data_IF_574923591391
#
_entry.id   IF_574923591391
#
_cell.length_a   1.000
_cell.length_b   1.000
_cell.length_c   1.000
_cell.angle_alpha   90.00
_cell.angle_beta   90.00
_cell.angle_gamma   90.00
#
_symmetry.space_group_name_H-M   'P 1'
#
loop_
_entity.id
_entity.type
_entity.pdbx_description
1 polymer ?
#
# COMPACT_ATOMS: atom_id res chain seq x y z
N UNK A 1 -14.84 -11.86 6.50
CA UNK A 1 -15.03 -10.03 5.85
C UNK A 1 -14.24 -9.63 6.18
N UNK A 2 -13.50 -8.53 5.50
CA UNK A 2 -12.15 -7.97 5.40
C UNK A 2 -12.82 -6.58 5.21
N UNK A 3 -12.01 -5.34 5.95
CA UNK A 3 -11.84 -4.03 5.64
C UNK A 3 -10.33 -4.09 5.22
N UNK A 4 -9.48 -3.48 4.72
CA UNK A 4 -8.74 -2.43 3.67
C UNK A 4 -8.66 -1.30 4.22
N UNK A 5 -8.00 -0.80 5.53
CA UNK A 5 -7.88 1.16 6.03
C UNK A 5 -6.62 1.07 4.97
N UNK A 6 -6.68 2.28 4.19
CA UNK A 6 -4.91 2.85 3.11
C UNK A 6 -5.12 4.28 3.41
N UNK A 7 -4.24 4.72 4.03
CA UNK A 7 -4.13 5.98 3.63
C UNK A 7 -3.57 6.99 2.56
N UNK A 8 -4.21 7.86 2.28
CA UNK A 8 -4.27 8.86 1.08
C UNK A 8 -2.99 9.26 0.93
N UNK A 9 -1.89 9.42 -0.07
CA UNK A 9 -0.95 9.90 0.05
C UNK A 9 0.06 9.83 1.07
N UNK A 10 -0.07 9.20 1.69
CA UNK A 10 0.74 9.02 3.06
C UNK A 10 1.70 9.95 3.84
N UNK A 11 3.41 9.71 3.56
CA UNK A 11 4.05 10.40 4.03
C UNK A 11 3.87 11.73 3.75
N UNK A 12 3.23 12.16 2.12
CA UNK A 12 2.89 13.86 2.28
C UNK A 12 2.00 14.39 2.93
N UNK A 13 1.10 13.70 3.34
CA UNK A 13 -0.21 13.72 4.57
C UNK A 13 0.58 14.13 5.47
N UNK A 14 1.46 13.22 5.96
CA UNK A 14 2.00 13.01 7.41
C UNK A 14 3.20 14.37 7.35
N UNK A 15 3.53 14.98 6.55
CA UNK A 15 4.26 16.20 6.44
C UNK A 15 3.23 17.54 6.26
N UNK A 16 2.11 17.17 5.99
CA UNK A 16 1.00 18.31 5.70
C UNK A 16 0.23 18.51 6.76
N UNK A 17 0.09 17.23 8.11
CA UNK A 17 -0.65 17.08 9.23
C UNK A 17 -0.90 18.49 10.07
N UNK A 18 0.72 18.28 10.47
CA UNK A 18 0.91 19.70 11.54
C UNK A 18 1.31 21.23 10.65
N UNK A 19 1.11 20.93 9.14
CA UNK A 19 1.14 22.70 8.96
C UNK A 19 -0.52 22.60 8.03
N UNK A 20 -0.68 23.85 8.83
CA UNK A 20 -1.92 24.29 8.25
C UNK A 20 -1.91 24.81 6.74
N UNK A 21 -0.68 25.61 6.67
CA UNK A 21 -0.16 26.56 5.56
C UNK A 21 0.11 25.43 4.34
N UNK A 22 0.54 24.23 4.72
CA UNK A 22 0.61 23.21 3.29
C UNK A 22 -0.52 22.59 3.04
N UNK A 23 -1.72 22.69 3.56
CA UNK A 23 -2.99 21.95 3.33
C UNK A 23 -3.53 21.91 2.37
N UNK A 24 -3.10 23.21 0.85
CA UNK A 24 -3.83 22.98 -0.27
C UNK A 24 -2.35 23.13 -1.11
N UNK A 25 -1.19 22.98 -0.57
CA UNK A 25 -0.04 23.21 -1.86
C UNK A 25 0.59 21.97 -2.22
N UNK A 26 0.87 22.23 -3.16
CA UNK A 26 1.87 20.63 -3.79
C UNK A 26 3.24 20.19 -2.91
N UNK A 27 3.26 19.36 -2.29
CA UNK A 27 4.40 18.66 -1.41
C UNK A 27 4.07 17.21 -1.71
N UNK A 28 5.66 16.97 -2.11
CA UNK A 28 6.65 15.82 -2.37
C UNK A 28 7.66 15.81 -0.97
N UNK A 29 7.50 14.05 -1.52
CA UNK A 29 8.74 13.48 -0.25
C UNK A 29 9.88 12.72 -1.45
N UNK A 30 10.94 12.83 -0.97
CA UNK A 30 12.22 12.33 -1.80
C UNK A 30 12.42 10.80 -1.04
N UNK A 31 13.44 10.10 -1.26
CA UNK A 31 13.95 8.54 -1.12
C UNK A 31 15.17 8.80 0.22
N UNK A 32 15.32 8.20 0.80
CA UNK A 32 16.87 7.99 1.41
C UNK A 32 17.95 8.46 0.09
N UNK A 33 18.74 9.74 0.78
CA UNK A 33 19.50 10.29 0.11
C UNK A 33 18.62 11.46 -1.29
N UNK A 34 17.50 11.89 -1.43
CA UNK A 34 16.64 12.51 -1.87
C UNK A 34 16.74 12.15 -3.56
N UNK A 35 17.29 11.04 -3.67
CA UNK A 35 17.39 10.57 -5.16
C UNK A 35 16.26 10.39 -6.09
N UNK A 36 14.72 10.19 -5.77
CA UNK A 36 13.94 10.30 -6.44
C UNK A 36 12.48 10.42 -5.35
N UNK A 37 11.78 11.01 -6.31
CA UNK A 37 10.27 11.09 -5.78
C UNK A 37 9.43 10.00 -5.32
N UNK A 38 9.03 9.37 -3.73
CA UNK A 38 8.78 8.20 -3.32
C UNK A 38 6.79 8.85 -2.50
N UNK A 39 6.61 10.16 -2.26
CA UNK A 39 5.26 10.42 -2.03
C UNK A 39 5.27 11.55 -2.63
N UNK A 40 3.56 11.47 -2.85
CA UNK A 40 3.07 13.09 -3.75
C UNK A 40 1.59 13.54 -3.15
N UNK A 41 1.55 14.63 -2.81
CA UNK A 41 -0.06 14.76 -2.45
C UNK A 41 -0.68 14.98 -3.91
N UNK A 42 -1.88 15.39 -3.37
CA UNK A 42 -2.90 15.28 -4.76
C UNK A 42 -2.47 16.78 -5.43
N UNK A 43 -2.33 17.59 -4.98
CA UNK A 43 -1.76 18.98 -5.54
C UNK A 43 -0.18 18.47 -6.62
N UNK A 44 0.62 17.77 -6.11
CA UNK A 44 1.56 17.82 -6.65
C UNK A 44 1.32 16.66 -7.97
N UNK A 45 0.44 15.69 -7.62
CA UNK A 45 0.10 14.69 -9.02
C UNK A 45 -0.51 15.50 -10.07
N UNK A 46 -1.23 16.66 -9.70
CA UNK A 46 -1.66 17.29 -10.71
C UNK A 46 -0.74 18.51 -11.43
N UNK A 47 0.38 18.83 -11.02
CA UNK A 47 1.60 19.26 -11.78
C UNK A 47 2.52 18.04 -12.73
N UNK A 48 1.52 16.78 -12.63
CA UNK A 48 2.52 15.85 -13.55
C UNK A 48 3.93 15.55 -13.25
N UNK A 49 4.54 15.87 -11.67
CA UNK A 49 4.73 14.75 -11.16
C UNK A 49 4.50 13.40 -10.69
N UNK A 50 5.45 12.36 -11.32
CA UNK A 50 5.69 11.05 -11.48
C UNK A 50 5.90 9.90 -9.78
N UNK A 51 5.36 9.45 -9.48
CA UNK A 51 6.09 8.31 -8.25
C UNK A 51 7.26 7.85 -9.20
N UNK A 52 8.38 7.61 -8.33
CA UNK A 52 9.88 7.24 -8.68
C UNK A 52 10.26 8.60 -9.57
N UNK A 53 10.16 9.27 -10.11
CA UNK A 53 10.94 10.41 -10.87
C UNK A 53 11.67 10.91 -9.87
N UNK A 54 12.87 11.04 -10.36
CA UNK A 54 14.44 10.89 -10.17
C UNK A 54 14.29 12.58 -9.71
N UNK A 55 14.62 13.02 -8.25
CA UNK A 55 14.66 14.95 -8.43
C UNK A 55 15.38 15.56 -8.90
N UNK A 56 16.41 15.52 -9.81
CA UNK A 56 17.53 15.84 -10.69
C UNK A 56 16.42 16.45 -11.56
N UNK A 57 15.53 15.71 -12.57
CA UNK A 57 14.74 15.92 -13.12
C UNK A 57 12.97 16.76 -13.06
N UNK A 58 12.77 16.76 -11.78
CA UNK A 58 11.57 17.38 -10.81
C UNK A 58 12.17 18.66 -10.86
N UNK A 59 13.25 18.70 -10.05
CA UNK A 59 13.93 20.40 -10.04
C UNK A 59 14.35 20.98 -11.23
N UNK A 60 14.03 20.43 -12.51
CA UNK A 60 14.60 21.12 -13.67
C UNK A 60 13.35 21.27 -14.27
N UNK A 61 11.90 20.79 -13.54
CA UNK A 61 10.72 21.42 -14.46
C UNK A 61 10.28 22.93 -14.12
N UNK A 62 9.95 23.33 -15.35
CA UNK A 62 9.17 24.32 -15.22
C UNK A 62 7.52 24.59 -14.41
N UNK A 63 7.48 24.79 -13.33
CA UNK A 63 6.16 24.67 -13.14
C UNK A 63 5.29 25.95 -12.45
N UNK A 64 4.09 25.93 -12.48
CA UNK A 64 3.45 26.87 -12.10
C UNK A 64 3.22 27.41 -11.50
N UNK A 65 3.15 26.45 -10.19
CA UNK A 65 3.37 26.57 -8.42
C UNK A 65 4.49 26.05 -8.00
N UNK A 66 4.65 26.68 -6.77
CA UNK A 66 6.42 26.41 -6.04
C UNK A 66 5.57 24.64 -5.05
N UNK A 67 6.57 23.96 -5.31
CA UNK A 67 7.18 22.77 -4.63
C UNK A 67 7.41 22.89 -3.31
N UNK A 68 6.51 22.07 -2.27
CA UNK A 68 7.01 21.69 -0.93
C UNK A 68 8.24 20.46 -0.91
N UNK A 69 9.60 20.57 -1.02
CA UNK A 69 10.25 19.60 -1.01
C UNK A 69 10.65 18.89 0.29
N UNK A 70 10.36 17.42 0.67
CA UNK A 70 10.51 16.99 2.02
C UNK A 70 11.55 15.50 1.91
N UNK A 71 12.77 15.54 2.56
CA UNK A 71 13.52 14.45 2.87
C UNK A 71 12.51 13.47 3.55
N UNK A 72 12.67 12.23 3.23
CA UNK A 72 12.22 11.44 3.90
C UNK A 72 11.98 10.94 5.70
N UNK A 73 11.27 11.31 6.43
CA UNK A 73 10.96 11.33 7.54
C UNK A 73 10.71 10.01 8.34
N UNK A 74 11.17 8.73 8.15
CA UNK A 74 10.96 7.48 8.91
C UNK A 74 10.13 7.57 10.57
N UNK A 75 10.99 8.09 11.01
CA UNK A 75 10.18 8.20 12.76
C UNK A 75 8.65 9.14 12.61
N UNK A 76 8.67 10.23 12.35
CA UNK A 76 7.23 11.11 11.56
C UNK A 76 6.26 9.61 11.46
N UNK A 77 6.61 9.52 9.97
CA UNK A 77 5.88 7.92 9.50
C UNK A 77 5.59 6.65 10.60
N UNK A 78 6.55 6.43 11.01
CA UNK A 78 5.92 5.49 11.90
C UNK A 78 5.06 5.98 12.83
N UNK A 79 5.70 6.56 13.53
CA UNK A 79 4.60 7.38 14.67
C UNK A 79 3.09 7.72 14.14
N UNK A 80 2.92 8.10 13.32
CA UNK A 80 1.59 8.21 12.57
C UNK A 80 0.98 7.23 12.23
N UNK A 81 1.37 6.49 11.17
CA UNK A 81 1.18 4.64 11.33
C UNK A 81 0.59 3.93 12.72
N UNK A 82 1.64 3.64 13.42
CA UNK A 82 0.96 3.76 14.67
C UNK A 82 -0.20 4.14 15.70
N UNK A 83 -0.26 5.89 14.98
CA UNK A 83 -1.50 6.49 15.63
C UNK A 83 -2.92 5.95 15.33
N UNK A 84 -2.45 5.72 13.59
CA UNK A 84 -3.60 5.30 12.90
C UNK A 84 -3.78 3.75 13.14
N UNK A 85 -3.32 2.90 13.56
CA UNK A 85 -3.33 1.40 13.85
C UNK A 85 -3.80 1.43 15.05
N UNK A 86 -3.73 2.41 16.45
CA UNK A 86 -4.41 2.19 17.79
C UNK A 86 -5.98 2.58 17.44
N UNK A 87 -6.30 3.65 16.56
CA UNK A 87 -7.55 4.15 16.06
C UNK A 87 -8.18 3.00 15.53
N UNK A 88 -7.79 2.10 14.60
CA UNK A 88 -8.22 0.93 14.34
C UNK A 88 -8.72 -0.14 15.01
N UNK A 89 -7.78 -0.20 15.60
CA UNK A 89 -7.93 -1.23 17.32
C UNK A 89 -9.08 -0.81 18.19
N UNK A 90 -9.28 0.82 18.58
CA UNK A 90 -10.00 0.79 18.93
C UNK A 90 -11.48 0.44 18.98
N UNK A 91 -11.98 0.63 17.58
CA UNK A 91 -12.58 0.43 16.66
C UNK A 91 -13.15 -1.19 16.26
N UNK A 92 -12.49 -2.06 16.25
CA UNK A 92 -12.30 -3.65 15.53
C UNK A 92 -11.77 -4.74 16.40
N UNK A 93 -12.61 -5.82 15.97
CA UNK A 93 -11.49 -6.96 17.23
C UNK A 93 -10.11 -6.94 17.01
N UNK A 94 -9.83 -6.86 15.35
CA UNK A 94 -8.18 -7.18 15.21
C UNK A 94 -8.01 -6.61 14.07
N UNK A 95 -6.59 -6.09 13.63
CA UNK A 95 -6.37 -5.41 12.81
C UNK A 95 -4.93 -5.80 12.52
N UNK A 96 -4.70 -5.91 10.90
CA UNK A 96 -3.14 -6.67 10.74
C UNK A 96 -2.53 -5.36 10.01
N UNK A 97 -1.68 -4.78 10.35
CA UNK A 97 -0.45 -4.10 9.20
C UNK A 97 -0.18 -4.85 8.55
N UNK A 98 -0.58 -4.55 6.75
CA UNK A 98 0.11 -4.76 5.55
C UNK A 98 0.88 -4.33 5.35
N UNK A 99 1.19 -2.68 5.62
CA UNK A 99 2.36 -1.89 5.42
C UNK A 99 1.95 -0.31 5.90
N UNK A 100 2.97 0.55 6.12
CA UNK A 100 3.35 1.53 6.78
C UNK A 100 1.76 2.25 6.85
N UNK A 101 1.12 2.39 5.78
CA UNK A 101 -0.07 3.36 5.29
C UNK A 101 -1.25 1.86 4.68
N UNK A 102 -0.91 0.72 5.01
CA UNK A 102 -2.71 0.14 4.56
C UNK A 102 -2.47 -0.98 5.88
N UNK A 103 -3.60 -1.10 6.27
CA UNK A 103 -3.90 -2.02 7.44
C UNK A 103 -5.70 -3.04 7.12
N UNK A 104 -5.56 -4.34 7.12
CA UNK A 104 -6.07 -4.83 7.15
C UNK A 104 -7.34 -5.12 8.48
N UNK A 105 -8.47 -5.10 8.26
CA UNK A 105 -9.18 -5.13 9.48
C UNK A 105 -9.98 -6.37 9.69
N UNK A 106 -10.25 -6.75 10.35
CA UNK A 106 -11.59 -8.30 10.81
C UNK A 106 -12.73 -7.73 10.75
N UNK A 107 -13.59 -8.09 10.29
CA UNK A 107 -15.34 -7.19 10.23
C UNK A 107 -16.04 -8.68 10.94
N UNK A 108 -15.28 -9.35 11.01
CA UNK A 108 -16.14 -10.62 11.34
C UNK A 108 -16.81 -9.96 13.59
N UNK A 109 -18.29 -10.18 12.94
CA UNK A 109 -19.19 -9.64 14.10
C UNK A 109 -19.83 -8.21 14.05
N UNK A 110 -18.99 -7.55 13.46
CA UNK A 110 -19.76 -6.68 13.45
C UNK A 110 -20.24 -6.27 12.14
N UNK A 111 -20.16 -6.78 11.25
CA UNK A 111 -21.11 -6.77 10.11
C UNK A 111 -22.38 -7.30 10.31
N UNK A 112 -22.69 -7.74 11.60
CA UNK A 112 -24.21 -8.28 11.95
C UNK A 112 -25.17 -7.03 12.44
N UNK A 113 -24.32 -6.36 13.44
CA UNK A 113 -24.83 -5.06 14.00
C UNK A 113 -24.99 -3.71 13.25
N UNK A 114 -24.16 -3.38 12.41
CA UNK A 114 -23.99 -2.24 11.47
C UNK A 114 -23.68 -2.56 10.18
N UNK A 115 -24.71 -1.74 9.27
CA UNK A 115 -23.65 -2.03 7.69
C UNK A 115 -22.16 -2.20 7.83
N UNK A 116 -21.46 -2.57 6.25
CA UNK A 116 -20.10 -2.30 6.14
C UNK A 116 -20.05 -1.00 6.01
N UNK A 117 -20.54 -0.44 4.98
CA UNK A 117 -20.06 0.91 4.08
C UNK A 117 -20.45 2.28 5.86
N UNK A 118 -21.77 1.97 6.54
CA UNK A 118 -21.44 2.93 7.73
C UNK A 118 -20.29 2.80 8.47
N UNK A 119 -20.09 1.34 8.89
CA UNK A 119 -19.02 1.57 9.67
C UNK A 119 -17.43 1.97 8.88
N UNK A 120 -17.24 1.44 7.40
CA UNK A 120 -16.08 2.21 6.25
C UNK A 120 -16.47 3.72 6.75
N UNK A 121 -17.06 4.53 7.02
CA UNK A 121 -17.33 5.76 7.29
C UNK A 121 -16.72 6.32 8.48
N UNK A 122 -17.10 5.11 9.17
CA UNK A 122 -17.24 6.07 10.92
C UNK A 122 -15.78 5.47 10.86
N UNK A 123 -14.86 4.73 10.37
CA UNK A 123 -13.68 4.81 10.66
C UNK A 123 -12.97 5.45 9.94
N UNK A 124 -12.87 6.00 9.13
CA UNK A 124 -12.62 7.12 8.08
C UNK A 124 -12.25 8.60 9.10
N UNK A 125 -14.27 8.64 9.74
CA UNK A 125 -13.94 9.87 10.06
C UNK A 125 -13.32 10.11 11.46
N UNK A 126 -13.40 8.85 12.24
CA UNK A 126 -12.56 8.54 13.92
C UNK A 126 -10.74 9.26 13.11
N UNK A 127 -10.40 8.01 12.10
CA UNK A 127 -9.48 8.44 12.11
C UNK A 127 -8.60 9.75 11.66
N UNK A 128 -9.70 10.13 10.84
CA UNK A 128 -9.25 12.13 10.98
C UNK A 128 -9.01 12.78 11.65
N UNK A 129 -10.39 12.75 12.72
CA UNK A 129 -10.54 13.59 13.69
C UNK A 129 -9.17 13.11 14.91
N UNK A 130 -8.82 12.12 14.84
CA UNK A 130 -8.08 12.32 15.79
C UNK A 130 -6.44 12.20 15.19
N UNK A 131 -6.24 11.77 14.08
CA UNK A 131 -5.06 11.37 13.53
C UNK A 131 -4.47 12.81 11.87
N UNK A 132 -5.69 13.64 11.69
CA UNK A 132 -5.99 14.64 10.78
C UNK A 132 -5.43 13.73 9.58
N UNK A 133 -5.18 12.10 9.13
CA UNK A 133 -4.92 11.69 8.03
C UNK A 133 -6.42 11.18 7.81
N UNK A 134 -5.81 11.27 6.11
CA UNK A 134 -7.46 10.59 5.22
C UNK A 134 -6.73 9.26 4.50
N UNK A 135 -8.35 8.43 4.62
CA UNK A 135 -7.71 7.15 4.24
C UNK A 135 -8.78 6.85 3.21
N UNK A 136 -8.68 6.08 2.40
CA UNK A 136 -9.72 4.94 1.45
C UNK A 136 -10.12 3.92 2.38
N UNK A 137 -11.02 3.06 1.95
CA UNK A 137 -11.20 1.85 2.99
C UNK A 137 -12.19 0.66 2.24
N UNK A 138 -11.69 0.02 1.82
CA UNK A 138 -12.39 -1.15 0.98
C UNK A 138 -12.94 -2.15 1.55
N UNK A 139 -13.64 -2.84 1.46
CA UNK A 139 -14.83 -3.62 1.96
C UNK A 139 -15.09 -5.35 1.42
N UNK A 140 -14.67 -6.31 1.87
CA UNK A 140 -15.30 -7.47 0.84
C UNK A 140 -15.10 -8.66 1.54
N UNK A 141 -15.15 -10.06 1.29
CA UNK A 141 -15.70 -11.33 1.75
C UNK A 141 -14.12 -11.70 1.49
N UNK A 142 -12.96 -11.51 0.94
CA UNK A 142 -11.41 -11.91 0.50
C UNK A 142 -10.73 -10.17 0.66
N UNK A 143 -9.73 -10.69 1.16
CA UNK A 143 -8.28 -9.65 1.05
C UNK A 143 -8.06 -9.07 -0.06
N UNK A 144 -8.12 -9.85 -0.96
CA UNK A 144 -8.32 -9.72 -3.07
C UNK A 144 -9.24 -8.97 -3.20
N UNK A 145 -10.26 -8.94 -2.80
CA UNK A 145 -11.61 -8.20 -3.09
C UNK A 145 -11.55 -6.86 -2.51
N UNK A 146 -11.23 -6.56 -0.99
CA UNK A 146 -10.95 -5.35 -0.35
C UNK A 146 -10.25 -4.78 -1.02
N UNK A 147 -8.59 -5.72 -1.63
CA UNK A 147 -8.15 -4.41 -2.35
C UNK A 147 -8.65 -3.61 -3.73
N UNK A 148 -9.65 -4.61 -4.01
CA UNK A 148 -9.95 -4.25 -5.26
C UNK A 148 -11.02 -3.16 -5.26
N UNK A 149 -11.74 -3.38 -3.95
CA UNK A 149 -13.05 -2.29 -3.48
C UNK A 149 -12.05 -1.13 -3.41
N UNK A 150 -10.40 -0.98 -2.50
CA UNK A 150 -10.06 0.19 -1.83
C UNK A 150 -9.34 0.53 -3.33
N UNK A 151 -9.16 0.16 -4.69
CA UNK A 151 -8.56 0.60 -5.42
C UNK A 151 -9.82 1.48 -6.37
N UNK A 152 -11.45 0.94 -6.22
CA UNK A 152 -12.05 1.76 -6.37
C UNK A 152 -12.53 3.32 -5.53
N UNK A 153 -11.91 3.03 -4.20
CA UNK A 153 -12.08 4.01 -4.13
C UNK A 153 -11.57 5.52 -4.34
N UNK A 154 -10.32 4.93 -4.58
CA UNK A 154 -9.35 5.88 -5.72
C UNK A 154 -9.73 6.52 -6.92
N UNK A 155 -10.52 5.44 -7.80
CA UNK A 155 -10.79 5.66 -8.72
C UNK A 155 -11.92 6.38 -9.24
N UNK A 156 -13.00 6.20 -8.10
CA UNK A 156 -14.53 7.23 -8.51
C UNK A 156 -15.24 7.85 -7.36
N UNK A 157 -14.92 9.06 -7.35
CA UNK A 157 -15.51 9.88 -5.77
C UNK A 157 -16.28 10.08 -5.24
N UNK A 158 -17.33 9.66 -6.60
CA UNK A 158 -19.37 9.06 -6.26
C UNK A 158 -19.10 8.38 -4.72
N UNK A 159 -17.83 7.26 -4.75
CA UNK A 159 -17.97 6.88 -3.39
C UNK A 159 -17.76 6.90 -2.08
N UNK A 160 -16.91 8.18 -1.88
CA UNK A 160 -16.66 9.45 -0.78
C UNK A 160 -15.61 8.67 -0.10
N UNK A 161 -14.86 7.24 -0.99
CA UNK A 161 -14.10 6.95 -0.80
C UNK A 161 -14.27 5.58 0.72
N UNK A 162 -15.43 5.02 0.81
CA UNK A 162 -16.21 3.33 1.04
C UNK A 162 -16.52 2.90 0.01
N UNK A 163 -15.93 1.56 -0.26
CA UNK A 163 -16.91 0.64 -1.00
C UNK A 163 -16.56 -0.76 -0.27
N UNK A 164 -18.21 -1.47 -0.10
CA UNK A 164 -18.44 -2.49 0.22
C UNK A 164 -18.91 -3.10 -1.13
N UNK A 165 -18.06 -4.68 -0.87
CA UNK A 165 -18.37 -5.65 -1.71
C UNK A 165 -19.10 -6.35 -0.70
N UNK A 166 -20.58 -7.27 -0.85
CA UNK A 166 -20.72 -8.06 -0.18
C UNK A 166 -21.20 -9.36 -1.02
N UNK A 167 -20.93 -10.26 -0.60
CA UNK A 167 -21.60 -12.06 -1.06
C UNK A 167 -22.94 -11.39 -1.53
N UNK A 168 -23.90 -10.98 -1.02
CA UNK A 168 -25.39 -10.77 -1.75
C UNK A 168 -25.20 -9.53 -2.41
N UNK A 169 -24.79 -8.78 -2.94
CA UNK A 169 -24.72 -8.47 -4.21
C UNK A 169 -23.51 -8.47 -4.98
N UNK A 170 -23.49 -9.75 -5.73
CA UNK A 170 -22.77 -9.95 -6.57
C UNK A 170 -22.82 -9.48 -8.13
N UNK A 171 -24.17 -8.79 -8.44
CA UNK A 171 -23.75 -8.04 -9.53
C UNK A 171 -23.11 -6.99 -8.96
N UNK A 172 -22.81 -6.51 -8.25
CA UNK A 172 -21.82 -5.17 -8.01
C UNK A 172 -20.66 -5.43 -8.10
N UNK A 173 -20.31 -6.68 -7.47
CA UNK A 173 -18.67 -7.12 -7.59
C UNK A 173 -18.31 -7.45 -9.19
N UNK A 174 -19.19 -7.97 -9.71
CA UNK A 174 -18.70 -8.32 -11.38
C UNK A 174 -18.99 -7.21 -12.00
N UNK A 175 -19.67 -6.30 -11.57
CA UNK A 175 -19.61 -4.96 -12.36
C UNK A 175 -17.88 -3.89 -11.60
N UNK A 176 -17.59 -4.24 -10.81
CA UNK A 176 -16.16 -3.23 -10.29
C UNK A 176 -15.14 -3.92 -10.95
N UNK A 177 -15.00 -5.23 -10.96
CA UNK A 177 -14.25 -6.37 -11.60
C UNK A 177 -14.17 -5.95 -12.90
N UNK A 178 -15.05 -5.97 -13.98
CA UNK A 178 -15.61 -5.74 -15.48
C UNK A 178 -14.65 -4.18 -15.61
N UNK A 179 -14.31 -3.18 -14.67
CA UNK A 179 -14.01 -2.02 -15.14
C UNK A 179 -12.13 -1.94 -14.26
N UNK A 180 -12.19 -3.16 -13.55
CA UNK A 180 -11.05 -3.37 -13.25
C UNK A 180 -9.82 -3.80 -14.50
N UNK A 181 -8.84 -3.19 -14.71
CA UNK A 181 -8.01 -3.62 -15.46
C UNK A 181 -7.17 -5.07 -14.43
N UNK A 182 -6.63 -5.83 -15.43
CA UNK A 182 -5.93 -7.02 -14.85
C UNK A 182 -4.73 -6.56 -13.76
N UNK A 183 -4.22 -5.59 -14.18
CA UNK A 183 -2.86 -5.23 -13.83
C UNK A 183 -2.83 -4.49 -12.53
N UNK A 184 -4.09 -4.20 -12.70
CA UNK A 184 -4.05 -3.29 -11.00
C UNK A 184 -5.12 -4.16 -9.90
N UNK A 185 -5.08 -5.58 -10.05
CA UNK A 185 -5.23 -6.88 -8.83
C UNK A 185 -3.78 -6.98 -8.58
N UNK A 186 -4.17 -7.51 -6.74
CA UNK A 186 -3.43 -7.15 -5.83
C UNK A 186 -2.43 -8.95 -6.43
N UNK A 187 -1.49 -8.73 -6.43
CA UNK A 187 -0.24 -9.90 -6.93
C UNK A 187 -0.31 -9.65 -8.50
N UNK A 188 -0.78 -9.21 -9.30
CA UNK A 188 -0.46 -9.10 -10.60
C UNK A 188 0.53 -7.64 -11.44
N UNK A 189 1.78 -7.79 -11.13
CA UNK A 189 2.64 -7.10 -11.86
C UNK A 189 2.98 -6.94 -13.20
N UNK A 190 3.55 -6.06 -13.73
CA UNK A 190 3.47 -5.71 -14.86
C UNK A 190 3.92 -7.17 -15.98
N UNK A 191 5.10 -7.89 -15.54
CA UNK A 191 5.23 -8.63 -16.46
C UNK A 191 4.21 -10.03 -16.53
N UNK A 192 3.23 -9.93 -15.35
CA UNK A 192 1.92 -10.84 -15.34
C UNK A 192 0.78 -10.36 -16.59
N UNK A 193 0.84 -8.87 -15.97
CA UNK A 193 -0.33 -8.14 -17.09
C UNK A 193 -0.09 -8.10 -18.05
N UNK A 194 1.25 -8.38 -18.76
CA UNK A 194 1.76 -8.64 -20.62
C UNK A 194 1.40 -9.66 -20.77
N UNK A 195 1.27 -10.74 -19.97
CA UNK A 195 1.53 -12.58 -20.04
C UNK A 195 -0.32 -13.16 -20.33
N UNK A 196 -0.67 -12.35 -19.27
CA UNK A 196 -2.48 -12.31 -18.92
C UNK A 196 -3.30 -11.40 -20.06
N UNK A 197 -2.74 -10.26 -20.88
CA UNK A 197 -3.16 -9.88 -22.00
C UNK A 197 -3.08 -10.68 -22.88
N UNK A 198 -1.70 -10.83 -23.55
CA UNK A 198 -1.80 -11.62 -24.79
C UNK A 198 -2.55 -12.59 -24.86
N UNK A 199 -3.02 -13.47 -23.14
CA UNK A 199 -4.51 -14.29 -23.53
C UNK A 199 -5.43 -13.77 -23.16
N UNK A 200 -5.94 -12.87 -23.98
CA UNK A 200 -7.04 -11.73 -23.42
C UNK A 200 -7.68 -11.79 -22.34
N UNK A 201 -6.82 -11.72 -21.40
CA UNK A 201 -7.42 -11.59 -19.94
C UNK A 201 -6.79 -10.13 -19.81
N UNK A 202 -7.92 -8.88 -20.22
CA UNK A 202 -7.17 -7.72 -19.66
C UNK A 202 -8.22 -6.86 -18.18
N UNK A 203 -9.04 -7.42 -17.97
CA UNK A 203 -9.63 -7.38 -16.68
C UNK A 203 -9.52 -8.26 -15.46
N UNK A 204 -9.86 -7.86 -14.53
CA UNK A 204 -10.20 -8.59 -13.59
C UNK A 204 -11.19 -9.41 -13.38
N UNK A 205 -12.54 -9.19 -13.95
CA UNK A 205 -13.46 -9.86 -13.91
C UNK A 205 -13.08 -11.31 -14.96
N UNK A 206 -12.24 -10.89 -16.15
CA UNK A 206 -11.98 -12.00 -16.91
C UNK A 206 -10.79 -12.74 -16.49
N UNK A 207 -9.86 -12.76 -15.49
CA UNK A 207 -8.69 -13.57 -14.46
C UNK A 207 -9.97 -14.38 -13.29
N UNK A 208 -11.30 -13.37 -13.29
CA UNK A 208 -12.43 -13.90 -12.21
C UNK A 208 -12.22 -15.32 -12.57
N UNK A 209 -12.76 -15.17 -14.26
CA UNK A 209 -13.74 -16.45 -14.77
C UNK A 209 -12.17 -17.00 -15.39
N UNK A 210 -11.17 -16.88 -15.60
CA UNK A 210 -10.09 -18.20 -15.89
C UNK A 210 -10.14 -19.36 -15.17
N UNK A 211 -10.52 -20.25 -15.63
CA UNK A 211 -9.86 -21.59 -15.36
C UNK A 211 -9.13 -21.89 -14.24
N UNK A 212 -9.03 -22.06 -13.01
CA UNK A 212 -8.28 -22.02 -12.21
C UNK A 212 -6.98 -23.03 -12.38
N UNK A 213 -7.15 -24.29 -13.08
CA UNK A 213 -6.29 -25.37 -13.23
C UNK A 213 -5.26 -24.89 -14.37
N UNK A 214 -5.71 -24.45 -15.35
CA UNK A 214 -5.17 -23.68 -15.99
C UNK A 214 -4.08 -22.18 -15.65
N UNK A 215 -4.46 -21.50 -14.85
CA UNK A 215 -3.87 -20.25 -14.11
C UNK A 215 -2.82 -21.34 -13.26
N UNK A 216 -3.32 -22.34 -12.36
CA UNK A 216 -2.12 -22.91 -11.44
C UNK A 216 -1.38 -23.58 -12.43
N UNK A 217 -1.37 -24.39 -13.87
CA UNK A 217 -0.21 -24.46 -14.72
C UNK A 217 0.58 -23.77 -15.43
N UNK A 218 0.06 -22.63 -15.88
CA UNK A 218 0.84 -21.47 -16.83
C UNK A 218 1.82 -20.50 -15.63
N UNK A 219 0.86 -20.36 -15.05
CA UNK A 219 1.51 -19.33 -13.53
C UNK A 219 1.91 -19.60 -12.54
N UNK A 220 1.28 -19.63 -11.44
CA UNK A 220 1.56 -20.19 -9.87
C UNK A 220 0.31 -20.24 -9.03
N UNK A 221 0.56 -20.76 -8.26
CA UNK A 221 -0.15 -21.05 -7.19
C UNK A 221 -0.73 -19.66 -6.42
N UNK A 222 0.07 -18.88 -6.52
CA UNK A 222 -0.11 -17.70 -5.98
C UNK A 222 -1.65 -17.24 -6.64
N UNK A 223 -1.08 -16.86 -7.78
CA UNK A 223 -2.59 -16.36 -9.18
C UNK A 223 -3.35 -17.02 -9.46
N UNK A 224 -3.38 -18.49 -8.74
CA UNK A 224 -4.52 -19.32 -8.78
C UNK A 224 -5.60 -18.60 -7.35
N UNK A 225 -4.67 -18.85 -6.23
CA UNK A 225 -5.31 -18.27 -4.95
C UNK A 225 -6.00 -16.79 -5.41
N UNK A 226 -5.61 -15.97 -6.12
CA UNK A 226 -5.89 -14.70 -6.72
C UNK A 226 -7.29 -14.60 -7.02
N UNK A 227 -7.14 -15.96 -8.23
CA UNK A 227 -8.59 -16.01 -9.17
C UNK A 227 -9.46 -16.30 -7.81
N UNK A 228 -9.31 -17.27 -7.06
CA UNK A 228 -10.37 -17.81 -6.11
C UNK A 228 -11.15 -16.89 -4.97
N UNK A 229 -10.13 -15.95 -4.74
CA UNK A 229 -10.17 -14.95 -3.76
C UNK A 229 -10.86 -13.78 -4.25
N UNK A 230 -10.80 -13.70 -5.85
CA UNK A 230 -11.53 -12.56 -6.82
C UNK A 230 -13.51 -13.64 -7.00
N UNK A 231 -13.46 -14.26 -6.96
CA UNK A 231 -14.57 -15.42 -6.62
C UNK A 231 -15.33 -15.22 -5.39
N UNK A 232 -14.12 -14.76 -4.37
CA UNK A 232 -15.07 -15.06 -3.05
C UNK A 232 -14.86 -15.92 -1.86
N UNK A 233 -13.74 -16.53 -2.23
CA UNK A 233 -13.11 -18.21 -1.79
C UNK A 233 -11.85 -17.54 -1.01
N UNK A 234 -11.69 -17.22 0.12
CA UNK A 234 -11.03 -16.62 0.93
C UNK A 234 -9.99 -18.16 0.92
N UNK A 235 -8.97 -17.17 0.41
CA UNK A 235 -7.35 -18.08 0.18
C UNK A 235 -6.55 -17.37 1.24
N UNK A 236 -6.42 -16.52 1.45
CA UNK A 236 -5.59 -15.77 2.56
C UNK A 236 -6.22 -15.14 3.47
N UNK A 237 -5.41 -15.65 5.27
CA UNK A 237 -5.98 -15.57 6.36
C UNK A 237 -5.70 -14.61 6.76
N UNK A 238 -6.03 -13.47 7.96
CA UNK A 238 -5.81 -12.71 8.90
C UNK A 238 -4.54 -13.05 9.47
N UNK A 239 -3.15 -12.54 9.14
CA UNK A 239 -1.55 -12.87 10.14
C UNK A 239 -2.14 -12.59 11.78
N UNK A 240 -2.37 -12.89 12.15
CA UNK A 240 -2.37 -12.79 13.52
C UNK A 240 -1.11 -11.72 14.24
N UNK A 241 0.22 -12.75 13.83
CA UNK A 241 1.82 -12.34 14.29
C UNK A 241 2.23 -12.87 12.51
N UNK A 242 2.88 -11.20 11.97
CA UNK A 242 3.79 -11.86 10.20
C UNK A 242 5.11 -12.68 11.05
N UNK A 243 5.03 -13.83 10.04
CA UNK A 243 6.23 -14.11 10.40
C UNK A 243 8.01 -14.11 10.61
N UNK A 244 8.90 -14.75 10.79
CA UNK A 244 10.09 -14.05 11.09
C UNK A 244 10.68 -13.71 9.99
N UNK A 245 11.40 -12.69 10.06
CA UNK A 245 11.80 -11.86 9.18
C UNK A 245 13.17 -13.45 8.53
N UNK A 246 12.84 -13.72 7.05
CA UNK A 246 14.02 -14.60 6.68
C UNK A 246 15.65 -13.94 6.12
N UNK A 247 15.31 -12.94 6.11
CA UNK A 247 16.83 -12.11 5.34
C UNK A 247 16.44 -11.02 6.34
N UNK A 248 17.54 -10.76 6.37
CA UNK A 248 18.28 -9.09 7.44
C UNK A 248 18.98 -8.43 5.56
N UNK A 249 18.61 -7.38 5.56
CA UNK A 249 19.40 -6.87 4.26
C UNK A 249 19.62 -4.93 5.13
N UNK A 250 20.61 -4.83 4.85
CA UNK A 250 21.31 -3.33 5.37
C UNK A 250 21.94 -2.50 3.77
N UNK A 251 21.13 -2.26 2.79
CA UNK A 251 21.88 -1.57 1.49
C UNK A 251 21.01 0.13 1.63
N UNK A 252 22.51 1.00 0.68
CA UNK A 252 22.02 2.17 0.79
C UNK A 252 22.97 2.08 -0.61
N UNK A 253 21.99 3.29 -1.15
CA UNK A 253 22.33 3.80 -2.39
C UNK A 253 23.86 4.97 -2.40
N UNK A 254 25.07 5.15 -2.59
CA UNK A 254 26.21 6.09 -2.41
C UNK A 254 25.44 7.53 -2.81
N UNK A 255 25.63 8.37 -2.32
CA UNK A 255 25.58 9.70 -2.77
C UNK A 255 26.57 10.40 -4.17
N UNK A 256 27.72 9.75 -3.66
CA UNK A 256 28.43 9.89 -4.75
C UNK A 256 29.80 8.34 -5.05
N UNK A 257 30.35 8.22 -6.23
CA UNK A 257 30.97 7.08 -6.91
C UNK A 257 32.32 6.89 -5.52
N UNK A 258 31.98 6.34 -4.64
CA UNK A 258 33.30 5.53 -4.28
C UNK A 258 34.36 5.24 -5.18
N UNK A 259 35.53 6.10 -5.14
CA UNK A 259 36.73 5.03 -5.97
C UNK A 259 37.91 4.97 -4.93
N UNK A 260 37.79 4.80 -4.01
CA UNK A 260 38.71 4.91 -3.09
C UNK A 260 38.35 3.26 -2.04
N UNK A 261 39.45 2.19 -1.40
CA UNK A 261 39.50 1.28 -1.29
C UNK A 261 38.75 1.36 0.00
N UNK A 262 39.08 2.38 1.17
CA UNK A 262 39.33 2.32 1.90
C UNK A 262 37.73 2.95 2.55
N UNK A 263 37.58 3.82 1.76
CA UNK A 263 35.78 4.33 2.11
C UNK A 263 34.77 2.87 1.49
N UNK A 264 35.15 2.84 0.49
CA UNK A 264 34.29 1.02 0.06
C UNK A 264 34.30 0.18 1.34
N UNK A 265 35.73 0.09 2.05
CA UNK A 265 35.61 -0.97 3.29
C UNK A 265 35.03 -0.53 4.39
N UNK A 266 34.85 0.63 4.89
CA UNK A 266 34.15 1.71 5.97
C UNK A 266 32.74 1.48 6.00
N UNK A 267 32.49 1.75 4.64
CA UNK A 267 30.99 1.66 4.20
C UNK A 267 30.43 0.08 4.45
N UNK A 268 31.23 -0.87 4.22
CA UNK A 268 30.61 -2.39 4.20
C UNK A 268 30.95 -2.52 5.65
N UNK A 269 31.67 -2.08 6.67
CA UNK A 269 31.69 -2.24 8.00
C UNK A 269 30.35 -1.84 8.62
N UNK A 270 30.13 -0.53 8.36
CA UNK A 270 28.86 -0.17 8.48
C UNK A 270 27.57 -0.28 8.44
N UNK A 271 27.42 -0.62 7.14
CA UNK A 271 26.28 -1.52 6.70
C UNK A 271 25.77 -2.95 7.48
N UNK A 272 27.32 -3.62 7.80
CA UNK A 272 27.34 -5.04 8.32
C UNK A 272 27.10 -5.26 9.85
N UNK A 273 27.53 -3.79 10.82
CA UNK A 273 27.32 -3.55 12.11
C UNK A 273 26.10 -3.18 12.06
N UNK A 274 25.36 -2.65 11.00
CA UNK A 274 23.88 -2.65 11.46
C UNK A 274 23.48 -3.45 11.28
N UNK A 275 23.58 -4.18 10.20
CA UNK A 275 22.46 -5.53 9.33
C UNK A 275 22.37 -6.14 11.15
N UNK A 276 24.01 -6.37 12.05
CA UNK A 276 24.45 -6.91 12.83
C UNK A 276 23.29 -6.63 14.33
N UNK A 277 23.49 -5.35 14.41
CA UNK A 277 22.59 -4.37 15.60
C UNK A 277 21.00 -5.16 15.00
N UNK A 278 20.26 -5.01 14.21
CA UNK A 278 19.17 -5.48 13.73
C UNK A 278 19.09 -7.16 14.14
N UNK A 279 20.12 -7.91 14.02
CA UNK A 279 19.78 -8.82 13.81
C UNK A 279 19.42 -9.79 15.68
N UNK A 280 20.18 -8.97 16.34
CA UNK A 280 20.73 -8.84 17.79
C UNK A 280 18.74 -8.21 18.66
N UNK A 281 18.53 -7.41 17.77
CA UNK A 281 17.66 -6.77 18.23
C UNK A 281 16.15 -6.67 17.94
N UNK A 282 16.39 -7.98 16.72
CA UNK A 282 14.78 -8.85 16.25
C UNK A 282 15.26 -10.70 16.88
N UNK A 283 16.31 -10.53 17.74
CA UNK A 283 16.55 -12.49 18.39
C UNK A 283 16.98 -13.25 17.84
N UNK A 284 17.22 -12.99 16.38
CA UNK A 284 17.73 -13.98 15.01
C UNK A 284 18.61 -14.49 15.13
N UNK A 285 19.27 -15.58 14.74
CA UNK A 285 20.35 -16.16 14.21
C UNK A 285 20.69 -16.57 12.41
N UNK A 286 21.66 -16.35 12.15
CA UNK A 286 21.63 -16.50 10.40
C UNK A 286 22.97 -17.64 9.91
N UNK A 287 22.32 -18.04 9.64
CA UNK A 287 23.27 -19.43 8.51
C UNK A 287 24.29 -18.92 7.46
N UNK A 288 24.10 -17.48 6.57
CA UNK A 288 24.97 -16.92 5.64
C UNK A 288 24.60 -15.58 5.98
N UNK A 289 25.60 -14.89 5.76
CA UNK A 289 26.27 -13.27 5.73
C UNK A 289 26.45 -13.18 4.09
#
# INVERSE_FOLDING_TARGET
MFALADINSFYASCEKVFRPDLRNEPVIVLSNNDGCVIARSPEAKALGIRMGQPWFQVRQMRLEKKIHVFSSNYALYHSMSQRVMAVLESLSPAVEPYSIDEMFIDLRGINHCISPEFFGHQLREQVKSWTGLTMGVGIAPTKTLAKSAQWATKQWPQFSGVVALTAENRNRILKLLGLQPVGEVWGVGHRLTEKLNALGINTALQLAQANTAFIRKNFSVILERTVRELNGESCISLEEAPPAKQQIVCSRSFGERITDKDAMHQAVVQYAERAAEKLRGERQYCRQV
#
